data_IF_970492418954
#
_entry.id   IF_970492418954
#
_cell.length_a   1.000
_cell.length_b   1.000
_cell.length_c   1.000
_cell.angle_alpha   90.00
_cell.angle_beta   90.00
_cell.angle_gamma   90.00
#
_symmetry.space_group_name_H-M   'P 1'
#
loop_
_entity.id
_entity.type
_entity.pdbx_description
1 polymer ?
#
# COMPACT_ATOMS: atom_id res chain seq x y z
N UNK A 1 -13.78 12.03 6.99
CA UNK A 1 -13.55 10.83 6.47
C UNK A 1 -14.00 9.50 7.01
N UNK A 2 -13.79 9.26 8.22
CA UNK A 2 -14.35 7.73 9.15
C UNK A 2 -16.11 8.18 8.63
N UNK A 3 -16.52 9.13 9.32
CA UNK A 3 -17.94 9.24 9.19
C UNK A 3 -18.34 9.46 7.77
N UNK A 4 -18.05 9.65 6.48
CA UNK A 4 -18.18 9.94 5.51
C UNK A 4 -18.42 8.61 4.94
N UNK A 5 -17.11 7.82 5.40
CA UNK A 5 -17.23 6.07 4.81
C UNK A 5 -18.26 5.10 5.21
N UNK A 6 -18.75 5.46 6.61
CA UNK A 6 -19.51 4.72 7.04
C UNK A 6 -21.11 5.44 6.79
N UNK A 7 -21.42 6.56 6.78
CA UNK A 7 -22.74 7.09 6.02
C UNK A 7 -22.54 6.26 4.20
N UNK A 8 -21.72 6.34 3.82
CA UNK A 8 -21.59 5.89 2.25
C UNK A 8 -22.01 3.91 2.50
N UNK A 9 -21.36 3.72 3.05
CA UNK A 9 -21.22 2.21 3.03
C UNK A 9 -22.16 1.77 3.54
N UNK A 10 -23.43 1.98 3.93
CA UNK A 10 -24.80 1.88 3.94
C UNK A 10 -25.45 1.41 2.52
N UNK A 11 -25.38 2.75 1.42
CA UNK A 11 -25.43 2.27 0.07
C UNK A 11 -25.02 1.71 -0.74
N UNK A 12 -23.59 0.92 -0.36
CA UNK A 12 -22.71 0.39 -1.09
C UNK A 12 -23.04 -0.84 -1.25
N UNK A 13 -23.21 -1.10 -2.55
CA UNK A 13 -23.18 -2.87 -2.58
C UNK A 13 -21.83 -3.89 -2.55
N UNK A 14 -20.49 -3.28 -3.57
CA UNK A 14 -18.87 -3.93 -3.27
C UNK A 14 -18.15 -2.59 -2.85
N UNK A 15 -17.11 -2.80 -2.08
CA UNK A 15 -16.27 -2.07 -1.87
C UNK A 15 -14.82 -2.23 -2.18
N UNK A 16 -14.24 -1.61 -2.97
CA UNK A 16 -13.04 -2.06 -3.95
C UNK A 16 -11.80 -1.08 -3.07
N UNK A 17 -11.28 -2.32 -2.35
CA UNK A 17 -9.68 -1.38 -1.69
C UNK A 17 -8.59 -1.58 -2.83
N UNK A 18 -8.15 -0.43 -2.82
CA UNK A 18 -6.69 0.13 -3.76
C UNK A 18 -6.09 -0.82 -2.87
N UNK A 19 -4.76 -1.40 -3.07
CA UNK A 19 -3.40 -2.22 -2.33
C UNK A 19 -2.49 -1.92 -3.12
N UNK A 20 -1.30 -0.98 -2.75
CA UNK A 20 0.27 -1.58 -3.12
C UNK A 20 0.62 -2.74 -3.36
N UNK A 21 1.36 -3.28 -5.01
CA UNK A 21 1.28 -4.63 -4.92
C UNK A 21 2.61 -5.16 -4.15
N UNK A 22 3.14 -3.88 -4.25
CA UNK A 22 4.94 -4.03 -3.36
C UNK A 22 4.63 -4.71 -2.35
N UNK A 23 3.44 -4.03 -1.20
CA UNK A 23 3.46 -4.29 -0.03
C UNK A 23 2.21 -4.27 0.45
N UNK A 24 1.23 -5.43 -0.25
CA UNK A 24 -0.12 -6.05 -0.30
C UNK A 24 -1.07 -5.73 1.52
N UNK A 25 -0.13 -6.55 2.17
CA UNK A 25 -0.73 -6.59 3.87
C UNK A 25 -0.44 -5.31 4.44
N UNK A 26 0.46 -4.90 3.94
CA UNK A 26 0.95 -2.86 4.74
C UNK A 26 0.29 -2.20 4.34
N UNK A 27 -0.16 -2.16 3.18
CA UNK A 27 -1.43 -1.12 2.92
C UNK A 27 -2.51 -1.27 2.90
N UNK A 28 -3.37 -2.79 3.24
CA UNK A 28 -4.49 -2.54 3.85
C UNK A 28 -4.72 -2.22 5.35
N UNK A 29 -5.68 -1.53 4.97
CA UNK A 29 -6.45 -0.57 5.92
C UNK A 29 -7.24 -1.13 6.88
N UNK A 30 -6.79 -1.22 8.40
CA UNK A 30 -7.50 -2.02 9.03
C UNK A 30 -8.77 -1.42 9.64
N UNK A 31 -8.60 0.43 9.36
CA UNK A 31 -9.92 0.76 10.04
C UNK A 31 -11.07 0.19 8.68
N UNK A 32 -10.69 0.69 7.44
CA UNK A 32 -11.37 0.39 6.14
C UNK A 32 -11.88 -1.30 6.40
N UNK A 33 -10.84 -2.22 6.94
CA UNK A 33 -11.56 -3.98 6.85
C UNK A 33 -12.94 -3.71 8.22
N UNK A 34 -12.20 -3.02 9.38
CA UNK A 34 -13.56 -2.65 10.60
C UNK A 34 -15.00 -2.33 9.98
N UNK A 35 -14.54 -0.81 9.50
CA UNK A 35 -15.99 -0.32 8.24
C UNK A 35 -16.69 -1.31 7.41
N UNK A 36 -16.00 -1.63 6.68
CA UNK A 36 -16.85 -2.21 5.16
C UNK A 36 -16.93 -4.00 5.47
N UNK A 37 -16.60 -4.55 7.01
CA UNK A 37 -16.89 -6.01 6.81
C UNK A 37 -18.10 -6.32 6.35
N UNK A 38 -19.59 -5.79 6.24
CA UNK A 38 -20.37 -6.66 6.36
C UNK A 38 -21.00 -6.16 4.74
N UNK A 39 -19.22 -5.93 3.88
CA UNK A 39 -19.95 -6.03 2.32
C UNK A 39 -19.10 -6.83 1.29
N UNK A 40 -19.44 -7.05 0.60
CA UNK A 40 -18.50 -7.91 -0.30
C UNK A 40 -17.16 -7.06 -0.35
N UNK A 41 -16.03 -7.31 -0.59
CA UNK A 41 -14.59 -6.60 -0.79
C UNK A 41 -13.97 -7.35 -2.21
N UNK A 42 -13.61 -6.34 -3.05
CA UNK A 42 -12.47 -6.22 -4.07
C UNK A 42 -11.39 -5.51 -3.80
N UNK A 43 -10.38 -6.90 -3.57
CA UNK A 43 -8.96 -6.49 -3.25
C UNK A 43 -8.09 -5.64 -4.62
N UNK A 44 -7.66 -4.68 -4.81
CA UNK A 44 -7.02 -4.23 -6.25
C UNK A 44 -5.58 -4.07 -5.87
N UNK A 45 -4.93 -5.22 -6.05
CA UNK A 45 -3.47 -5.29 -6.09
C UNK A 45 -2.56 -3.93 -7.70
N UNK A 46 -2.70 -2.59 -7.01
CA UNK A 46 -2.10 -1.91 -8.01
C UNK A 46 -0.51 -1.92 -7.94
N UNK A 47 -0.27 -1.01 -9.59
CA UNK A 47 1.19 -1.09 -9.74
C UNK A 47 2.14 -2.68 -9.72
N UNK A 48 1.09 -3.82 -9.59
CA UNK A 48 2.06 -4.83 -10.43
C UNK A 48 3.27 -4.75 -11.41
N UNK A 49 3.25 -4.11 -12.20
CA UNK A 49 4.53 -3.73 -12.97
C UNK A 49 5.41 -3.71 -12.07
N UNK A 50 5.39 -3.11 -10.92
CA UNK A 50 6.62 -2.63 -10.25
C UNK A 50 7.19 -3.75 -8.95
N UNK A 51 6.28 -4.63 -8.93
CA UNK A 51 5.96 -5.93 -7.72
C UNK A 51 6.44 -7.50 -8.16
N UNK A 52 6.89 -7.66 -7.78
CA UNK A 52 7.61 -9.34 -7.59
C UNK A 52 6.46 -10.02 -8.19
N UNK A 53 6.41 -10.85 -9.45
CA UNK A 53 5.43 -11.27 -10.02
C UNK A 53 4.53 -12.80 -8.80
N UNK A 54 5.88 -13.82 -8.60
CA UNK A 54 5.55 -14.65 -7.73
C UNK A 54 5.18 -14.43 -6.33
N UNK A 55 5.43 -13.28 -5.81
CA UNK A 55 4.87 -12.54 -4.47
C UNK A 55 3.00 -12.31 -4.75
N UNK A 56 3.14 -11.18 -5.85
CA UNK A 56 1.85 -10.96 -6.35
C UNK A 56 0.60 -12.06 -6.52
N UNK A 57 1.01 -13.42 -7.18
CA UNK A 57 0.12 -14.55 -7.40
C UNK A 57 -0.21 -15.34 -5.87
N UNK A 58 0.87 -15.12 -4.65
CA UNK A 58 0.78 -15.34 -3.51
C UNK A 58 -0.60 -14.40 -2.79
N UNK A 59 -0.10 -13.45 -2.76
CA UNK A 59 -1.32 -12.37 -2.53
C UNK A 59 -2.48 -12.37 -3.21
N UNK A 60 -2.29 -12.46 -4.52
CA UNK A 60 -3.69 -12.85 -4.90
C UNK A 60 -4.39 -14.43 -4.54
N UNK A 61 -3.63 -15.23 -4.54
CA UNK A 61 -4.03 -16.56 -3.84
C UNK A 61 -4.49 -15.89 -2.50
N UNK A 62 -3.72 -15.44 -1.59
CA UNK A 62 -4.75 -15.79 0.14
C UNK A 62 -5.68 -14.39 0.06
N UNK A 63 -5.89 -13.33 -0.77
CA UNK A 63 -6.86 -12.65 -0.71
C UNK A 63 -8.32 -13.18 -1.11
N UNK A 64 -7.94 -13.97 -2.52
CA UNK A 64 -9.04 -14.71 -3.45
C UNK A 64 -9.47 -16.48 -2.32
N UNK A 65 -8.73 -16.32 -1.17
CA UNK A 65 -9.15 -17.61 0.15
C UNK A 65 -9.75 -16.81 0.72
N UNK A 66 -10.22 -15.87 0.91
CA UNK A 66 -10.88 -14.89 1.79
C UNK A 66 -12.79 -15.21 1.48
N UNK A 67 -13.24 -15.34 2.82
CA UNK A 67 -14.84 -15.24 2.05
C UNK A 67 -15.31 -13.52 1.80
N UNK A 68 -16.00 -14.08 1.19
CA UNK A 68 -16.49 -12.63 0.56
C UNK A 68 -15.65 -11.33 -0.27
N UNK A 69 -14.75 -12.22 -0.83
CA UNK A 69 -13.33 -11.46 -0.86
C UNK A 69 -13.21 -12.13 -2.29
N UNK A 70 -12.94 -10.87 -3.19
CA UNK A 70 -11.82 -10.90 -4.63
C UNK A 70 -10.72 -10.37 -4.40
N UNK A 71 -9.81 -10.52 -5.34
CA UNK A 71 -8.79 -10.23 -5.61
C UNK A 71 -8.37 -10.13 -6.88
N UNK A 72 -7.46 -9.08 -7.65
CA UNK A 72 -7.15 -8.77 -8.94
C UNK A 72 -6.30 -7.73 -9.03
N UNK A 73 -4.96 -8.15 -9.97
CA UNK A 73 -3.81 -7.00 -9.88
C UNK A 73 -4.07 -6.06 -10.98
N UNK A 74 -3.76 -5.13 -11.11
CA UNK A 74 -3.77 -3.78 -12.07
C UNK A 74 -2.64 -3.42 -11.92
N UNK A 75 -2.18 -2.59 -13.59
CA UNK A 75 -0.95 -2.05 -13.68
C UNK A 75 -0.88 -1.14 -14.40
N UNK A 76 -0.22 -0.14 -14.56
CA UNK A 76 0.11 1.36 -15.57
C UNK A 76 -0.33 1.22 -17.21
N UNK A 77 -0.24 -0.01 -17.33
CA UNK A 77 -0.35 -0.70 -18.68
C UNK A 77 -1.70 -0.98 -19.09
N UNK A 78 -2.30 -1.45 -18.43
CA UNK A 78 -3.66 -2.03 -18.64
C UNK A 78 -4.32 -0.64 -19.33
N UNK A 79 -4.97 -0.82 -20.82
CA UNK A 79 -5.97 -0.19 -21.13
C UNK A 79 -7.25 0.06 -21.22
N UNK A 80 -8.25 -0.73 -20.63
CA UNK A 80 -8.99 -1.63 -20.20
C UNK A 80 -9.66 -2.21 -18.58
N UNK A 81 -8.66 -1.36 -17.90
CA UNK A 81 -9.04 -1.95 -16.32
C UNK A 81 -10.67 -1.71 -15.99
N UNK A 82 -11.41 -0.80 -16.71
CA UNK A 82 -12.54 -0.64 -16.12
C UNK A 82 -13.46 -2.13 -16.53
N UNK A 83 -13.67 -2.98 -17.52
CA UNK A 83 -14.20 -4.12 -17.61
C UNK A 83 -13.50 -5.39 -16.53
N UNK A 84 -12.73 -5.24 -16.30
CA UNK A 84 -12.26 -6.41 -14.90
C UNK A 84 -12.77 -5.83 -13.76
N UNK A 85 -12.81 -4.85 -13.22
CA UNK A 85 -13.20 -3.91 -12.32
C UNK A 85 -14.54 -4.18 -12.13
N UNK A 86 -15.52 -3.70 -13.15
CA UNK A 86 -16.63 -4.25 -13.59
C UNK A 86 -17.29 -5.56 -13.27
N UNK A 87 -16.68 -7.05 -13.63
CA UNK A 87 -16.72 -7.84 -14.00
C UNK A 87 -16.60 -8.88 -12.71
N UNK A 88 -15.32 -8.17 -11.70
CA UNK A 88 -14.94 -8.33 -10.42
C UNK A 88 -16.40 -8.02 -9.78
N UNK A 89 -16.75 -6.79 -9.79
CA UNK A 89 -17.52 -6.27 -8.88
C UNK A 89 -18.97 -7.02 -9.12
N UNK A 90 -19.11 -7.89 -10.17
CA UNK A 90 -20.28 -8.47 -10.60
C UNK A 90 -20.20 -10.38 -10.08
N UNK A 91 -19.19 -10.61 -9.89
CA UNK A 91 -18.84 -11.93 -9.39
C UNK A 91 -19.00 -11.76 -7.89
N UNK A 92 -18.91 -10.32 -6.99
CA UNK A 92 -19.20 -10.11 -5.63
C UNK A 92 -20.62 -10.09 -5.66
N UNK A 93 -21.11 -9.40 -6.17
CA UNK A 93 -22.95 -8.91 -5.89
C UNK A 93 -23.65 -9.22 -7.65
N UNK A 94 -23.74 -10.20 -7.60
CA UNK A 94 -24.66 -11.12 -8.76
C UNK A 94 -26.11 -10.36 -8.91
N UNK A 95 -26.96 -10.17 -7.63
CA UNK A 95 -27.53 -9.29 -8.02
C UNK A 95 -27.97 -7.93 -8.41
N UNK A 96 -26.92 -7.17 -7.91
CA UNK A 96 -27.10 -5.63 -9.04
C UNK A 96 -26.86 -5.72 -10.25
N UNK A 97 -26.66 -4.73 -11.18
CA UNK A 97 -26.46 -4.39 -12.09
C UNK A 97 -27.84 -4.23 -13.03
N UNK A 98 -28.06 -3.62 -13.77
CA UNK A 98 -29.01 -3.30 -14.57
C UNK A 98 -29.71 -1.77 -14.40
N UNK A 99 -30.49 -0.88 -14.70
CA UNK A 99 -31.10 0.36 -14.96
C UNK A 99 -31.77 0.51 -13.36
N UNK A 100 -32.83 -0.47 -13.36
CA UNK A 100 -33.39 -0.91 -11.94
C UNK A 100 -32.51 -1.06 -10.90
N UNK A 101 -31.73 -1.65 -10.51
CA UNK A 101 -30.81 -2.35 -9.47
C UNK A 101 -29.35 -1.68 -9.83
N UNK A 102 -29.06 -0.39 -10.01
CA UNK A 102 -27.61 -0.27 -10.71
C UNK A 102 -26.28 -0.56 -9.44
N UNK A 103 -25.43 -0.92 -9.65
CA UNK A 103 -24.36 -1.37 -8.74
C UNK A 103 -23.66 -0.23 -7.95
N UNK A 104 -23.52 -0.04 -7.00
CA UNK A 104 -22.96 1.01 -6.29
C UNK A 104 -21.49 0.57 -5.64
N UNK A 105 -20.57 1.10 -6.06
CA UNK A 105 -19.24 0.70 -5.45
C UNK A 105 -18.34 1.66 -4.86
N UNK A 106 -17.79 1.49 -3.65
CA UNK A 106 -17.08 2.44 -3.09
C UNK A 106 -15.57 2.03 -3.08
N UNK A 107 -14.54 3.10 -3.76
CA UNK A 107 -13.62 2.65 -4.21
C UNK A 107 -12.38 3.50 -2.70
N UNK A 108 -11.60 3.22 -2.26
CA UNK A 108 -10.98 3.54 -1.02
C UNK A 108 -9.46 2.91 -1.13
N UNK A 109 -8.54 3.56 -0.37
CA UNK A 109 -7.30 3.30 -0.21
C UNK A 109 -6.39 4.33 0.43
N UNK A 110 -5.28 3.81 0.87
CA UNK A 110 -3.99 4.73 0.98
C UNK A 110 -3.42 5.89 0.35
N UNK A 111 -2.95 6.73 0.84
CA UNK A 111 -2.70 7.77 -0.04
C UNK A 111 -1.32 6.87 -1.05
N UNK A 112 -1.14 7.64 -2.16
CA UNK A 112 -0.33 7.20 -2.88
C UNK A 112 -0.22 6.44 -3.73
N UNK A 113 -1.39 5.48 -3.43
CA UNK A 113 -1.46 4.22 -3.70
C UNK A 113 -2.13 3.96 -5.46
N UNK A 114 -2.09 4.73 -6.01
CA UNK A 114 -2.51 5.58 -7.38
C UNK A 114 -3.76 5.56 -7.75
N UNK A 115 -4.71 5.56 -6.98
CA UNK A 115 -6.15 5.77 -6.88
C UNK A 115 -6.92 6.46 -7.69
N UNK A 116 -6.13 8.24 -7.78
CA UNK A 116 -6.55 9.07 -8.71
C UNK A 116 -5.84 8.98 -9.77
N UNK A 117 -5.19 7.98 -10.38
CA UNK A 117 -4.31 7.69 -11.35
C UNK A 117 -5.59 6.32 -12.37
N UNK A 118 -5.90 5.49 -11.07
CA UNK A 118 -7.11 4.59 -11.95
C UNK A 118 -8.11 5.10 -12.42
N UNK A 119 -8.80 6.17 -11.75
CA UNK A 119 -10.16 6.88 -11.70
C UNK A 119 -9.64 7.28 -13.00
N UNK A 120 -8.62 8.08 -13.36
CA UNK A 120 -8.66 9.08 -14.48
C UNK A 120 -8.82 8.09 -15.60
N UNK A 121 -7.88 7.04 -15.92
CA UNK A 121 -8.16 5.97 -16.61
C UNK A 121 -9.40 5.70 -16.62
N UNK A 122 -10.18 4.90 -15.52
CA UNK A 122 -11.67 4.69 -15.83
C UNK A 122 -12.80 5.67 -16.34
N UNK A 123 -12.38 6.96 -16.63
CA UNK A 123 -13.32 7.98 -16.96
C UNK A 123 -12.45 8.26 -17.96
N UNK A 124 -11.40 8.04 -18.82
CA UNK A 124 -10.45 8.72 -19.85
C UNK A 124 -10.68 9.83 -19.88
N UNK A 125 -10.92 10.68 -18.84
CA UNK A 125 -10.45 12.24 -18.74
C UNK A 125 -9.80 12.41 -17.25
N UNK A 126 -9.25 13.73 -17.12
CA UNK A 126 -8.85 14.00 -15.76
C UNK A 126 -9.56 14.28 -14.71
N UNK A 127 -10.46 13.73 -14.51
CA UNK A 127 -11.71 13.62 -13.50
C UNK A 127 -11.06 13.68 -11.75
N UNK A 128 -10.08 13.37 -11.45
CA UNK A 128 -9.12 13.12 -10.60
C UNK A 128 -8.05 14.35 -10.39
N UNK A 129 -7.64 14.97 -9.56
CA UNK A 129 -6.35 15.53 -9.13
C UNK A 129 -5.15 14.29 -9.13
N UNK A 130 -4.55 14.45 -10.01
CA UNK A 130 -2.93 13.22 -9.38
C UNK A 130 -2.05 14.54 -9.10
N UNK A 131 -1.36 13.95 -7.61
CA UNK A 131 -0.57 14.40 -7.19
C UNK A 131 0.04 13.65 -5.45
N UNK A 132 1.64 14.32 -5.21
CA UNK A 132 2.00 13.69 -4.09
C UNK A 132 1.49 14.23 -2.78
N UNK A 133 0.56 14.96 -2.61
CA UNK A 133 0.21 15.29 -1.30
C UNK A 133 -0.86 14.76 -0.83
N UNK A 134 -0.38 14.34 0.46
CA UNK A 134 -1.97 13.63 1.32
C UNK A 134 -3.05 14.23 1.21
N UNK A 135 -3.89 13.80 0.86
CA UNK A 135 -5.27 14.82 1.26
C UNK A 135 -6.01 15.69 -0.12
N UNK A 136 -5.09 15.51 -1.58
CA UNK A 136 -6.05 16.19 -2.22
C UNK A 136 -7.41 16.26 -2.66
N UNK A 137 -8.00 14.86 -2.78
CA UNK A 137 -9.56 14.45 -2.83
C UNK A 137 -9.80 14.71 -1.23
N UNK A 138 -10.90 16.02 -0.95
CA UNK A 138 -11.35 16.41 -0.35
C UNK A 138 -13.08 16.32 -0.19
N UNK A 139 -13.50 15.96 -0.95
CA UNK A 139 -15.43 15.29 -1.03
C UNK A 139 -15.55 14.23 -2.08
N UNK A 140 -16.64 13.53 -1.23
CA UNK A 140 -17.00 12.53 -2.36
C UNK A 140 -17.57 12.84 -3.76
N UNK A 141 -16.70 12.13 -4.36
CA UNK A 141 -17.00 12.48 -6.41
C UNK A 141 -17.47 11.01 -6.35
N UNK A 142 -18.86 11.15 -6.73
CA UNK A 142 -19.45 10.11 -8.22
C UNK A 142 -19.27 10.16 -9.22
N UNK A 143 -18.97 8.99 -9.84
CA UNK A 143 -18.16 8.77 -11.25
C UNK A 143 -19.16 7.82 -11.86
N UNK A 144 -19.25 7.85 -12.96
CA UNK A 144 -19.99 6.58 -13.62
C UNK A 144 -19.25 6.04 -14.44
N UNK A 145 -19.01 4.49 -14.66
CA UNK A 145 -18.33 4.00 -15.03
C UNK A 145 -19.18 2.98 -16.40
N UNK A 146 -20.35 2.73 -16.20
CA UNK A 146 -21.35 2.30 -17.03
C UNK A 146 -22.81 3.02 -16.65
N UNK A 147 -24.04 2.30 -17.59
CA UNK A 147 -25.26 3.15 -17.16
C UNK A 147 -25.25 2.67 -15.93
N UNK A 148 -25.50 1.55 -15.23
CA UNK A 148 -25.71 0.83 -14.13
C UNK A 148 -24.64 0.10 -13.50
N UNK A 149 -23.58 1.17 -13.28
CA UNK A 149 -22.45 1.10 -12.31
C UNK A 149 -21.62 2.81 -11.95
N UNK A 150 -21.59 2.87 -10.77
CA UNK A 150 -21.66 3.78 -9.85
C UNK A 150 -20.17 3.78 -9.34
N UNK A 151 -19.35 4.51 -9.36
CA UNK A 151 -18.39 4.44 -8.20
C UNK A 151 -18.09 6.11 -7.33
N UNK A 152 -18.25 5.52 -6.09
CA UNK A 152 -17.68 6.67 -5.24
C UNK A 152 -16.60 6.74 -4.48
N UNK A 153 -15.46 7.79 -5.13
CA UNK A 153 -14.22 8.06 -4.24
C UNK A 153 -14.23 8.34 -3.33
N UNK A 154 -13.70 8.39 -2.01
CA UNK A 154 -13.16 8.65 -1.04
C UNK A 154 -11.67 9.17 -1.18
N UNK A 155 -11.08 10.13 0.09
CA UNK A 155 -9.78 10.52 0.17
C UNK A 155 -9.16 9.56 0.97
N UNK A 156 -8.03 9.63 0.07
CA UNK A 156 -7.08 8.54 0.71
C UNK A 156 -6.81 8.74 2.38
N UNK A 157 -6.50 7.32 3.08
CA UNK A 157 -6.80 7.75 4.73
C UNK A 157 -5.55 6.59 4.80
N UNK A 158 -5.31 7.00 5.83
CA UNK A 158 -3.98 6.47 6.61
C UNK A 158 -4.57 6.28 8.27
N UNK A 159 -4.20 4.92 8.69
CA UNK A 159 -5.47 5.22 10.33
C UNK A 159 -4.05 5.37 11.09
N UNK A 160 -4.51 5.74 12.15
CA UNK A 160 -4.07 7.01 13.02
C UNK A 160 -2.97 6.19 14.20
N UNK A 161 -3.00 4.62 13.52
CA UNK A 161 -1.66 4.12 14.95
C UNK A 161 -1.56 2.60 13.87
N UNK A 162 -0.45 2.78 13.20
CA UNK A 162 0.20 1.16 12.88
C UNK A 162 1.05 0.58 13.99
N UNK A 163 0.37 -0.53 14.35
CA UNK A 163 0.76 -2.02 15.15
C UNK A 163 1.68 -2.88 14.77
N UNK A 164 2.20 -2.59 13.32
CA UNK A 164 2.81 -3.26 12.83
C UNK A 164 4.08 -2.06 12.31
N UNK A 165 5.44 -2.43 13.10
CA UNK A 165 6.41 -1.42 12.90
C UNK A 165 6.77 -1.52 11.22
N UNK A 166 6.96 -2.95 10.86
CA UNK A 166 7.52 -3.19 9.70
C UNK A 166 6.83 -2.60 8.38
N UNK A 167 5.40 -2.84 8.73
CA UNK A 167 4.32 -1.82 7.80
C UNK A 167 4.06 -0.52 8.02
N UNK A 168 4.67 0.02 8.97
CA UNK A 168 5.50 1.36 9.20
C UNK A 168 6.44 2.13 8.02
N UNK A 169 7.58 0.97 8.16
CA UNK A 169 8.39 1.29 7.21
C UNK A 169 8.21 0.93 5.86
N UNK A 170 7.35 0.04 5.40
CA UNK A 170 6.88 -0.04 4.02
C UNK A 170 6.44 0.64 3.87
N UNK A 171 5.48 1.33 4.10
CA UNK A 171 4.29 2.62 4.15
C UNK A 171 5.64 3.82 3.48
N UNK A 172 6.19 3.93 4.84
CA UNK A 172 6.98 4.99 4.17
C UNK A 172 7.60 5.14 2.98
N UNK A 173 8.70 3.65 2.99
CA UNK A 173 9.56 3.28 1.83
C UNK A 173 8.56 3.56 0.71
N UNK A 174 7.54 3.17 0.20
CA UNK A 174 6.36 3.34 -0.99
C UNK A 174 6.22 4.61 -0.92
N UNK A 175 6.09 5.66 -0.22
CA UNK A 175 5.65 7.02 -0.50
C UNK A 175 4.63 7.19 0.05
N UNK A 176 3.50 6.20 0.32
CA UNK A 176 2.41 6.21 1.33
C UNK A 176 2.23 7.13 2.62
N UNK A 177 3.49 7.28 3.08
CA UNK A 177 3.42 9.00 4.68
C UNK A 177 4.58 9.59 3.97
N UNK A 178 3.83 11.06 4.18
CA UNK A 178 4.67 12.06 4.08
C UNK A 178 6.71 12.25 4.50
N UNK A 179 7.36 12.91 3.51
CA UNK A 179 8.51 12.71 4.34
C UNK A 179 9.22 13.81 5.51
N UNK A 180 8.08 14.45 5.83
CA UNK A 180 7.79 15.08 7.15
C UNK A 180 7.96 13.97 8.31
N UNK A 181 7.52 12.62 8.31
CA UNK A 181 6.77 11.70 9.08
C UNK A 181 7.48 10.81 9.26
N UNK A 182 8.60 10.92 8.47
CA UNK A 182 9.60 9.48 9.05
C UNK A 182 11.02 10.07 9.23
N UNK A 183 12.16 9.34 9.53
CA UNK A 183 13.35 9.41 9.37
C UNK A 183 13.83 8.59 8.24
N UNK A 184 14.60 9.17 6.82
CA UNK A 184 14.70 8.77 6.05
C UNK A 184 16.09 7.30 6.15
N UNK A 185 16.76 7.85 6.54
CA UNK A 185 17.86 6.62 6.88
C UNK A 185 17.45 5.68 7.73
N UNK A 186 16.94 5.57 8.90
CA UNK A 186 15.82 4.52 9.21
C UNK A 186 15.19 3.50 8.15
N UNK A 187 14.61 4.06 7.34
CA UNK A 187 13.37 3.38 6.42
C UNK A 187 14.38 2.68 5.67
N UNK A 188 15.93 3.57 5.21
CA UNK A 188 16.07 3.01 3.69
C UNK A 188 17.05 1.83 4.56
N UNK A 189 17.29 1.53 5.88
CA UNK A 189 18.03 0.66 7.04
C UNK A 189 17.57 -0.56 6.88
N UNK A 190 16.23 -0.34 6.85
CA UNK A 190 15.28 -1.34 7.35
C UNK A 190 14.60 -1.93 6.08
N UNK A 191 14.44 -0.77 4.85
CA UNK A 191 14.29 -1.37 3.44
C UNK A 191 15.37 -2.24 2.84
N UNK A 192 16.75 -1.70 3.22
CA UNK A 192 18.21 -2.86 2.85
C UNK A 192 18.30 -4.04 3.82
N UNK A 193 17.84 -3.91 5.20
CA UNK A 193 17.88 -5.43 5.43
C UNK A 193 16.97 -6.44 4.88
N UNK A 194 15.57 -6.31 4.55
CA UNK A 194 15.11 -7.19 3.48
C UNK A 194 15.37 -7.21 2.19
N UNK A 195 15.93 -6.17 1.93
CA UNK A 195 16.44 -6.63 0.17
C UNK A 195 17.61 -7.57 -0.24
N UNK A 196 18.37 -7.36 1.33
CA UNK A 196 19.92 -8.29 1.17
C UNK A 196 19.41 -9.61 1.58
N UNK A 197 18.41 -9.70 2.13
CA UNK A 197 17.99 -11.00 2.25
C UNK A 197 17.12 -12.17 1.10
N UNK A 198 16.38 -11.09 0.55
CA UNK A 198 15.25 -11.68 0.17
C UNK A 198 15.85 -11.56 -1.73
N UNK A 199 16.49 -9.99 -2.12
CA UNK A 199 16.72 -9.43 -3.45
C UNK A 199 18.14 -9.23 -3.51
N UNK A 200 19.17 -9.89 -2.69
CA UNK A 200 20.77 -9.93 -3.07
C UNK A 200 21.23 -9.48 -4.39
N UNK A 201 20.91 -10.29 -5.18
CA UNK A 201 21.38 -9.99 -6.73
C UNK A 201 20.94 -8.62 -7.13
N UNK A 202 19.92 -8.16 -6.91
CA UNK A 202 19.23 -6.52 -7.21
C UNK A 202 20.28 -5.67 -6.90
N UNK A 203 20.43 -5.67 -5.34
CA UNK A 203 21.36 -5.18 -5.06
C UNK A 203 23.00 -5.04 -5.60
N UNK A 204 23.10 -5.86 -5.34
CA UNK A 204 24.63 -6.29 -6.00
C UNK A 204 24.85 -5.86 -7.65
N UNK A 205 23.59 -5.71 -8.87
CA UNK A 205 23.97 -5.68 -10.29
C UNK A 205 23.82 -3.79 -9.76
N UNK A 206 22.86 -3.44 -9.86
CA UNK A 206 21.86 -1.73 -8.93
C UNK A 206 23.29 -1.43 -8.64
N UNK A 207 24.39 -1.57 -7.75
CA UNK A 207 25.21 -0.78 -6.73
C UNK A 207 26.33 -1.41 -7.15
N UNK A 208 26.69 -2.15 -8.05
CA UNK A 208 28.16 -2.86 -8.55
C UNK A 208 29.03 -3.64 -6.60
N UNK A 209 28.13 -4.13 -6.25
CA UNK A 209 28.73 -4.46 -5.14
C UNK A 209 28.60 -5.81 -4.66
N UNK A 210 29.18 -6.96 -4.08
CA UNK A 210 29.36 -7.98 -3.69
C UNK A 210 29.42 -8.54 -2.27
N UNK A 211 28.64 -9.82 -2.55
CA UNK A 211 28.57 -9.78 -1.08
C UNK A 211 27.43 -9.36 -0.62
N UNK A 212 26.60 -8.45 -0.58
CA UNK A 212 25.67 -7.73 0.15
C UNK A 212 25.01 -8.37 1.12
N UNK A 213 24.37 -9.79 1.51
CA UNK A 213 23.79 -10.17 2.05
C UNK A 213 23.97 -11.06 3.47
N UNK A 214 25.84 -10.32 3.31
CA UNK A 214 26.50 -10.17 4.78
C UNK A 214 26.54 -9.18 5.45
N UNK A 215 26.40 -8.10 5.03
CA UNK A 215 27.15 -7.34 5.21
C UNK A 215 25.91 -6.41 6.38
N UNK A 216 26.63 -5.77 6.73
CA UNK A 216 25.76 -4.92 8.49
C UNK A 216 24.90 -3.23 7.66
N UNK A 217 23.84 -3.52 7.49
CA UNK A 217 22.67 -2.34 7.05
C UNK A 217 23.73 -0.83 6.61
N UNK A 218 24.68 -0.45 8.05
CA UNK A 218 24.99 0.92 7.97
C UNK A 218 26.35 0.63 6.62
N UNK A 219 26.80 -0.59 7.08
CA UNK A 219 27.94 -0.72 5.62
C UNK A 219 27.35 -1.17 4.46
N UNK A 220 26.18 -1.37 4.44
CA UNK A 220 25.65 -1.48 3.07
C UNK A 220 25.50 0.22 2.85
N UNK A 221 24.56 0.40 3.28
CA UNK A 221 24.31 1.94 3.05
C UNK A 221 25.26 2.86 2.72
N UNK A 222 26.41 2.79 3.97
CA UNK A 222 27.72 3.67 3.40
C UNK A 222 28.25 3.14 1.93
N UNK A 223 28.39 1.77 1.79
CA UNK A 223 28.88 1.72 0.53
C UNK A 223 27.96 1.98 -0.49
N UNK A 224 27.17 1.84 -0.72
CA UNK A 224 25.56 1.94 -1.78
C UNK A 224 26.07 3.92 -1.79
N UNK A 225 26.03 4.92 -0.84
CA UNK A 225 26.64 6.03 -0.99
C UNK A 225 27.70 6.21 -1.55
N UNK A 226 28.79 5.52 -1.16
CA UNK A 226 30.15 5.48 -2.35
C UNK A 226 30.25 5.53 -3.64
N UNK A 227 29.46 4.47 -4.00
CA UNK A 227 29.06 4.31 -5.51
C UNK A 227 28.03 4.82 -6.10
N UNK A 228 27.89 5.73 -5.36
CA UNK A 228 26.22 6.66 -6.09
C UNK A 228 27.01 8.30 -6.22
N UNK A 229 28.02 8.20 -5.41
CA UNK A 229 28.34 9.82 -5.35
C UNK A 229 28.02 10.44 -4.40
N UNK A 230 27.10 10.13 -3.41
CA UNK A 230 26.33 10.03 -1.97
C UNK A 230 27.54 10.91 -0.87
N UNK A 231 28.57 12.02 -1.34
CA UNK A 231 29.43 12.60 -0.53
C UNK A 231 29.13 13.84 -0.33
N UNK A 232 30.30 14.03 1.21
CA UNK A 232 30.43 15.61 1.31
C UNK A 232 31.66 15.92 1.72
N UNK A 233 31.82 16.93 2.28
CA UNK A 233 33.40 17.54 2.32
C UNK A 233 34.31 16.75 3.23
N UNK A 234 35.44 16.47 2.53
CA UNK A 234 36.48 15.16 3.51
C UNK A 234 36.15 13.65 2.29
N UNK A 235 35.45 13.66 1.68
CA UNK A 235 35.23 12.38 0.95
C UNK A 235 34.50 11.45 2.02
N UNK A 236 33.42 12.03 2.96
CA UNK A 236 32.55 11.52 4.14
C UNK A 236 31.21 11.20 3.34
N UNK A 237 30.78 9.96 3.07
CA UNK A 237 29.22 9.78 3.02
C UNK A 237 28.40 10.37 3.60
N UNK A 238 27.40 10.71 2.67
CA UNK A 238 25.72 11.87 3.03
C UNK A 238 25.43 10.57 3.39
N UNK A 239 25.07 10.00 4.30
CA UNK A 239 24.28 8.84 4.81
C UNK A 239 22.33 9.18 4.24
N UNK A 240 22.29 10.20 4.62
CA UNK A 240 21.11 10.87 4.02
C UNK A 240 20.81 10.21 2.97
N UNK A 241 21.72 11.40 1.75
CA UNK A 241 21.75 11.20 0.37
C UNK A 241 21.78 10.15 -0.25
N UNK A 242 22.54 9.27 0.41
CA UNK A 242 22.49 7.94 0.46
C UNK A 242 20.92 6.38 0.38
N UNK A 243 20.37 7.28 1.43
CA UNK A 243 19.18 6.96 2.45
C UNK A 243 18.47 7.39 0.94
N UNK A 244 18.09 8.40 0.54
CA UNK A 244 17.07 8.95 -0.81
C UNK A 244 17.22 8.23 -2.03
N UNK A 245 18.57 8.29 -2.13
CA UNK A 245 19.18 7.10 -3.41
C UNK A 245 18.04 5.53 -3.32
N UNK A 246 18.42 4.85 -2.13
CA UNK A 246 18.11 3.19 -2.36
C UNK A 246 16.42 3.90 -1.85
N UNK A 247 15.66 4.48 -1.32
CA UNK A 247 14.29 4.85 -1.34
C UNK A 247 13.77 5.34 -2.63
N UNK A 248 14.58 5.67 -3.50
CA UNK A 248 14.33 6.42 -4.78
C UNK A 248 14.08 5.39 -5.74
N UNK A 249 15.27 4.56 -6.17
CA UNK A 249 15.73 3.15 -7.04
C UNK A 249 14.12 2.27 -6.34
N UNK A 250 13.73 1.62 -5.12
CA UNK A 250 12.91 0.99 -4.74
C UNK A 250 11.69 1.73 -5.35
N UNK A 251 11.05 2.77 -5.20
CA UNK A 251 9.95 3.62 -6.16
C UNK A 251 9.94 3.96 -7.42
N UNK A 252 10.64 4.15 -8.19
CA UNK A 252 11.14 3.68 -9.34
C UNK A 252 11.39 2.42 -10.13
N UNK A 253 11.33 0.96 -8.91
CA UNK A 253 11.71 0.21 -9.70
C UNK A 253 12.99 0.04 -10.13
N UNK A 254 13.92 0.61 -10.31
CA UNK A 254 15.17 0.71 -10.50
C UNK A 254 15.95 -0.60 -10.15
N UNK A 255 15.81 -1.20 -9.28
CA UNK A 255 16.04 -2.67 -8.45
C UNK A 255 15.32 -3.41 -8.73
N UNK A 256 14.91 -3.40 -10.08
CA UNK A 256 13.49 -4.71 -10.51
C UNK A 256 11.75 -4.46 -9.70
N UNK A 257 11.78 -5.61 -10.00
CA UNK A 257 10.02 -6.11 -9.45
C UNK A 257 10.15 -6.45 -7.96
N UNK A 258 10.28 -5.63 -6.59
CA UNK A 258 10.23 -5.89 -5.38
C UNK A 258 8.63 -5.83 -4.99
N UNK A 259 8.83 -7.05 -4.39
CA UNK A 259 7.42 -7.03 -3.29
C UNK A 259 8.13 -7.28 -1.35
N UNK A 260 7.90 -6.52 -0.77
CA UNK A 260 8.26 -6.46 0.91
C UNK A 260 7.94 -7.26 1.60
N UNK A 261 6.86 -8.16 1.03
CA UNK A 261 6.23 -9.11 2.03
C UNK A 261 5.43 -10.18 1.64
N UNK A 262 5.48 -11.17 2.23
CA UNK A 262 4.71 -12.60 1.87
C UNK A 262 3.10 -12.27 2.38
N UNK A 263 2.32 -13.24 2.54
CA UNK A 263 1.25 -13.48 3.22
C UNK A 263 1.78 -14.14 4.80
N UNK A 264 2.83 -14.76 4.89
CA UNK A 264 2.77 -15.84 6.03
C UNK A 264 3.79 -14.79 6.46
N UNK A 265 5.16 -13.98 6.17
CA UNK A 265 5.52 -12.80 6.63
C UNK A 265 4.66 -11.52 7.37
N UNK A 266 3.83 -11.26 6.37
CA UNK A 266 2.81 -10.22 7.30
C UNK A 266 1.98 -10.99 8.49
N UNK A 267 1.38 -11.80 8.15
CA UNK A 267 0.70 -12.63 9.20
C UNK A 267 1.59 -12.67 10.56
N UNK A 268 3.17 -12.95 10.59
CA UNK A 268 3.66 -13.18 12.08
C UNK A 268 3.94 -11.89 12.43
N UNK A 269 4.13 -10.92 11.18
CA UNK A 269 4.29 -9.41 11.94
C UNK A 269 2.88 -9.06 12.56
N UNK A 270 1.73 -9.32 11.81
CA UNK A 270 0.48 -8.74 12.64
C UNK A 270 0.47 -9.69 14.18
N UNK A 271 0.43 -10.81 14.58
CA UNK A 271 0.55 -11.60 15.18
C UNK A 271 1.29 -10.85 16.69
N UNK A 272 2.60 -10.14 16.23
CA UNK A 272 3.52 -9.71 16.89
C UNK A 272 3.09 -8.32 17.60
N UNK A 273 2.72 -8.01 16.32
CA UNK A 273 2.22 -6.14 16.59
C UNK A 273 1.04 -5.82 17.82
N UNK A 274 -0.13 -7.00 17.28
CA UNK A 274 -0.72 -7.28 18.34
C UNK A 274 -0.73 -7.61 19.95
N UNK A 275 0.11 -8.76 19.76
CA UNK A 275 0.81 -8.67 21.41
C UNK A 275 1.35 -7.94 21.96
N UNK A 276 2.41 -6.99 21.62
CA UNK A 276 2.68 -5.59 21.92
C UNK A 276 1.89 -4.52 22.31
N UNK A 277 1.10 -4.66 21.19
CA UNK A 277 -0.24 -3.95 21.42
C UNK A 277 -0.98 -3.43 22.57
N UNK A 278 -1.68 -5.33 22.97
CA UNK A 278 -2.42 -5.84 24.03
C UNK A 278 -1.41 -5.53 25.24
N UNK A 279 -0.36 -5.76 25.58
CA UNK A 279 0.35 -5.27 26.43
C UNK A 279 0.38 -3.79 26.52
N UNK A 280 0.91 -2.98 25.77
CA UNK A 280 0.46 -1.68 26.19
C UNK A 280 -0.39 -0.92 26.40
N UNK A 281 -1.54 -1.32 26.09
CA UNK A 281 -3.00 -1.35 26.20
C UNK A 281 -3.25 -1.87 27.87
N UNK A 282 -2.93 -2.59 28.19
CA UNK A 282 -2.52 -2.74 29.70
C UNK A 282 -2.13 -2.19 30.83
N UNK A 283 -1.00 -2.20 30.26
CA UNK A 283 -0.32 -1.24 31.17
C UNK A 283 -0.96 0.17 31.33
N UNK A 284 -1.54 0.78 30.34
CA UNK A 284 -2.08 2.33 30.00
C UNK A 284 -3.37 2.03 30.78
N UNK A 285 -4.24 1.05 30.89
CA UNK A 285 -5.45 0.74 31.84
C UNK A 285 -4.82 0.56 33.73
N UNK A 286 -3.89 0.37 33.95
CA UNK A 286 -2.71 0.40 35.08
C UNK A 286 -2.79 1.26 35.40
N UNK A 287 -2.31 2.68 34.35
CA UNK A 287 -2.17 3.65 35.09
C UNK A 287 -3.31 5.19 35.08
N UNK A 288 -4.44 4.56 34.42
CA UNK A 288 -5.57 5.75 34.93
C UNK A 288 -6.23 4.85 35.92
N UNK A 289 -5.96 5.50 37.35
CA UNK A 289 -7.18 5.02 38.33
C UNK A 289 -8.22 5.69 38.38
N UNK A 290 -9.08 4.23 38.30
CA UNK A 290 -10.46 4.67 38.33
C UNK A 290 -11.41 6.07 38.59
N UNK A 291 -11.65 6.76 37.64
CA UNK A 291 -12.09 8.43 38.50
C UNK A 291 -13.19 7.71 39.06
N UNK A 292 -13.26 7.32 40.56
CA UNK A 292 -14.85 7.32 41.62
C UNK A 292 -15.50 8.52 41.34
#
# INVERSE_FOLDING_TARGET
>A
TRKAITERIKDTDVVIELLDARLPGSSANPMLAELTQAKPALKVLNKQDLADPARTELWLAHYNSLPGTRAIGLDASETTPAKRLIAACHELAPHRGGMAKPMRVLICGIPNVGKSTLINTLTGKKAAKTGDEAGITKLEQRITLASDFYLYDTPGVLWPRIIVAKSGYNLAASGAVGRNAFNEEEVALELLDYLKQQYAPQLEERYKLENVASMQDEVLLSAIGRKRGALQGGNRVNLQKAAEIVIYDFRAAILGRITLETPGEFGQWMAAGQLVDAERQAKKKKRQPEKA
#
